data_IF_101000436593
#
_entry.id   IF_101000436593
#
_cell.length_a   1.000
_cell.length_b   1.000
_cell.length_c   1.000
_cell.angle_alpha   90.00
_cell.angle_beta   90.00
_cell.angle_gamma   90.00
#
_symmetry.space_group_name_H-M   'P 1'
#
loop_
_entity.id
_entity.type
_entity.pdbx_description
1 polymer ?
#
# COMPACT_ATOMS: atom_id res chain seq x y z
N UNK A 1 -24.87 -10.71 3.75
CA UNK A 1 -24.52 -10.77 3.03
C UNK A 1 -24.90 -11.68 2.15
N UNK A 2 -24.70 -11.52 0.44
CA UNK A 2 -25.37 -12.65 -0.48
C UNK A 2 -24.35 -13.57 -1.12
N UNK A 3 -24.32 -14.73 -1.61
CA UNK A 3 -23.15 -15.34 -1.72
C UNK A 3 -23.30 -14.75 -3.71
N UNK A 4 -22.36 -14.86 -4.03
CA UNK A 4 -21.96 -14.80 -5.88
C UNK A 4 -20.66 -15.91 -5.73
N UNK A 5 -20.99 -16.66 -6.50
CA UNK A 5 -20.50 -17.85 -7.40
C UNK A 5 -19.60 -17.06 -8.58
N UNK A 6 -18.38 -17.36 -8.82
CA UNK A 6 -17.72 -17.19 -10.54
C UNK A 6 -16.42 -17.78 -10.08
N UNK A 7 -16.35 -18.10 -11.99
CA UNK A 7 -15.23 -18.99 -11.97
C UNK A 7 -14.35 -18.09 -11.93
N UNK A 8 -13.00 -18.72 -11.48
CA UNK A 8 -11.60 -18.28 -11.82
C UNK A 8 -10.72 -18.96 -12.62
N UNK A 9 -9.32 -18.79 -13.63
CA UNK A 9 -8.64 -18.93 -13.74
C UNK A 9 -7.75 -20.00 -12.22
N UNK A 10 -7.37 -21.03 -12.28
CA UNK A 10 -6.80 -21.86 -11.19
C UNK A 10 -5.44 -21.00 -10.62
N UNK A 11 -4.44 -20.79 -11.46
CA UNK A 11 -3.42 -19.54 -11.77
C UNK A 11 -4.18 -18.39 -10.36
N UNK A 12 -5.01 -17.90 -10.85
CA UNK A 12 -5.56 -16.09 -10.00
C UNK A 12 -5.74 -16.86 -8.90
N UNK A 13 -6.79 -18.20 -8.30
CA UNK A 13 -6.90 -18.48 -7.52
C UNK A 13 -5.88 -19.05 -6.24
N UNK A 14 -5.01 -19.70 -7.27
CA UNK A 14 -3.57 -20.11 -6.37
C UNK A 14 -3.13 -18.89 -5.58
N UNK A 15 -3.02 -17.40 -6.54
CA UNK A 15 -2.09 -16.22 -5.98
C UNK A 15 -3.42 -15.93 -5.00
N UNK A 16 -4.60 -15.78 -5.18
CA UNK A 16 -5.26 -15.03 -4.03
C UNK A 16 -5.12 -16.00 -2.43
N UNK A 17 -5.12 -17.11 -2.19
CA UNK A 17 -4.66 -18.06 -1.24
C UNK A 17 -3.53 -17.72 -0.47
N UNK A 18 -2.47 -17.54 -1.77
CA UNK A 18 -1.03 -17.23 -1.28
C UNK A 18 -1.16 -15.94 -0.22
N UNK A 19 -1.69 -14.79 -1.22
CA UNK A 19 -1.83 -13.88 -0.64
C UNK A 19 -2.62 -13.45 0.64
N UNK A 20 -3.51 -14.69 0.76
CA UNK A 20 -4.61 -14.58 1.87
C UNK A 20 -3.99 -15.14 3.06
N UNK A 21 -3.23 -16.67 3.16
CA UNK A 21 -2.09 -16.64 3.43
C UNK A 21 -0.78 -15.65 4.17
N UNK A 22 -0.44 -14.92 3.25
CA UNK A 22 0.52 -13.59 3.69
C UNK A 22 0.00 -12.95 4.52
N UNK A 23 -1.21 -12.13 4.20
CA UNK A 23 -1.88 -11.34 5.08
C UNK A 23 -3.37 -11.84 6.50
N UNK A 24 -2.56 -13.34 6.75
CA UNK A 24 -3.69 -14.10 7.98
C UNK A 24 -5.46 -13.59 7.64
N UNK A 25 -5.44 -13.40 6.01
CA UNK A 25 -7.21 -13.22 5.71
C UNK A 25 -7.34 -13.81 5.05
N UNK A 26 -8.79 -14.05 4.74
CA UNK A 26 -9.31 -15.21 3.76
C UNK A 26 -9.41 -14.49 2.34
N UNK A 27 -9.09 -15.56 1.07
CA UNK A 27 -9.57 -15.29 -0.38
C UNK A 27 -10.82 -14.62 -0.35
N UNK A 28 -11.83 -14.47 0.32
CA UNK A 28 -13.20 -13.62 0.68
C UNK A 28 -13.18 -12.19 0.36
N UNK A 29 -12.37 -12.46 1.45
CA UNK A 29 -11.93 -10.88 2.17
C UNK A 29 -11.09 -10.03 1.08
N UNK A 30 -10.45 -10.89 0.26
CA UNK A 30 -9.65 -10.00 -0.46
C UNK A 30 -10.14 -9.81 -1.60
N UNK A 31 -11.18 -10.71 -1.88
CA UNK A 31 -12.01 -10.12 -3.57
C UNK A 31 -12.55 -9.14 -3.29
N UNK A 32 -14.03 -9.14 -2.09
CA UNK A 32 -14.67 -7.97 -1.19
C UNK A 32 -13.59 -6.98 -1.31
N UNK A 33 -12.44 -6.82 -0.63
CA UNK A 33 -11.75 -5.49 -0.81
C UNK A 33 -11.46 -5.31 -2.21
N UNK A 34 -11.16 -6.12 -2.91
CA UNK A 34 -10.55 -5.86 -4.42
C UNK A 34 -11.88 -5.24 -5.21
N UNK A 35 -13.10 -5.57 -4.82
CA UNK A 35 -14.27 -5.29 -5.66
C UNK A 35 -14.63 -3.88 -4.92
N UNK A 36 -15.18 -4.17 -3.53
CA UNK A 36 -14.86 -2.36 -3.01
C UNK A 36 -14.50 -1.67 -3.31
N UNK A 37 -13.02 -1.50 -3.55
CA UNK A 37 -11.68 -0.49 -4.18
C UNK A 37 -11.66 -0.38 -5.60
N UNK A 38 -12.39 -1.26 -6.63
CA UNK A 38 -12.69 -1.29 -7.85
C UNK A 38 -14.08 -0.40 -8.42
N UNK A 39 -14.96 -0.74 -7.06
CA UNK A 39 -16.77 -0.07 -7.08
C UNK A 39 -16.26 1.66 -7.06
N UNK A 40 -15.35 1.64 -5.49
CA UNK A 40 -14.92 2.99 -5.02
C UNK A 40 -14.47 4.03 -6.04
N UNK A 41 -13.59 3.49 -7.10
CA UNK A 41 -12.70 4.38 -7.85
C UNK A 41 -11.27 4.15 -7.38
N UNK A 42 -11.20 3.69 -6.06
CA UNK A 42 -9.90 3.29 -5.61
C UNK A 42 -9.10 2.27 -6.41
N UNK A 43 -9.09 1.25 -7.51
CA UNK A 43 -8.00 1.44 -8.39
C UNK A 43 -7.52 2.69 -8.75
N UNK A 44 -7.15 3.80 -7.66
CA UNK A 44 -6.58 4.76 -8.38
C UNK A 44 -4.82 4.25 -9.23
N UNK A 45 -5.12 4.01 -10.07
CA UNK A 45 -3.56 4.78 -10.86
C UNK A 45 -3.41 6.00 -9.84
N UNK A 46 -1.99 5.82 -9.08
CA UNK A 46 -1.33 6.41 -8.06
C UNK A 46 -1.38 7.74 -9.33
N UNK A 47 -2.28 8.29 -9.28
CA UNK A 47 -2.91 9.27 -10.27
C UNK A 47 -2.21 10.70 -9.31
N UNK A 48 -0.89 10.62 -8.98
CA UNK A 48 -0.10 11.37 -7.80
C UNK A 48 0.86 11.80 -7.89
N UNK A 49 1.99 12.66 -8.29
CA UNK A 49 3.26 12.84 -7.76
C UNK A 49 3.88 11.77 -6.34
N UNK A 50 4.74 11.26 -6.27
CA UNK A 50 5.72 10.77 -4.50
C UNK A 50 4.73 11.78 -3.64
N UNK A 51 5.10 12.62 -4.12
CA UNK A 51 4.60 14.30 -2.82
C UNK A 51 3.06 13.62 -2.32
N UNK A 52 2.20 13.49 -3.33
CA UNK A 52 0.89 13.68 -2.63
C UNK A 52 0.67 12.15 -1.96
N UNK A 53 1.23 11.42 -2.08
CA UNK A 53 1.28 10.29 -0.75
C UNK A 53 2.21 10.73 0.64
N UNK A 54 3.21 11.21 0.38
CA UNK A 54 3.70 11.18 1.27
C UNK A 54 3.44 13.04 2.29
N UNK A 55 2.61 13.82 1.53
CA UNK A 55 1.89 14.94 2.69
C UNK A 55 2.11 15.32 3.56
N UNK A 56 1.51 13.86 4.37
CA UNK A 56 1.46 13.57 6.13
C UNK A 56 2.34 13.20 6.44
N UNK A 57 3.27 13.11 5.58
CA UNK A 57 4.87 12.53 6.38
C UNK A 57 5.56 14.02 6.68
N UNK A 58 5.44 15.04 6.51
CA UNK A 58 5.84 16.47 5.75
C UNK A 58 5.57 16.85 7.32
N UNK A 59 6.57 17.11 7.92
CA UNK A 59 6.37 17.88 9.98
C UNK A 59 5.96 17.09 10.29
N UNK A 60 6.10 15.73 10.38
CA UNK A 60 5.68 14.88 11.68
C UNK A 60 6.44 14.81 12.70
N UNK A 61 8.01 14.94 12.30
CA UNK A 61 8.76 14.66 13.01
C UNK A 61 9.71 16.18 13.43
N UNK A 62 9.82 16.50 14.38
CA UNK A 62 10.82 17.57 14.84
C UNK A 62 12.46 17.25 15.39
N UNK A 63 12.80 18.01 14.54
CA UNK A 63 14.31 18.13 13.48
C UNK A 63 14.73 19.30 14.03
N UNK A 64 16.23 19.14 13.58
CA UNK A 64 16.88 20.54 13.07
C UNK A 64 16.75 21.02 11.44
N UNK A 65 16.56 22.60 11.74
CA UNK A 65 16.47 22.82 10.41
C UNK A 65 17.34 22.76 9.22
N UNK A 66 18.34 22.26 9.53
CA UNK A 66 20.02 22.46 8.69
C UNK A 66 20.06 20.79 7.93
N UNK A 67 19.14 19.93 8.43
CA UNK A 67 19.81 18.23 7.95
C UNK A 67 20.09 18.23 6.60
N UNK A 68 19.25 19.04 5.71
CA UNK A 68 19.59 19.39 4.08
C UNK A 68 20.78 19.90 3.78
N UNK A 69 21.33 20.43 4.20
CA UNK A 69 22.39 21.04 4.36
C UNK A 69 23.97 21.08 5.18
N UNK A 70 23.77 20.62 6.23
CA UNK A 70 24.91 20.91 6.92
C UNK A 70 25.16 19.31 6.90
N UNK A 71 26.71 19.52 6.37
CA UNK A 71 27.34 18.36 6.19
C UNK A 71 28.13 17.84 7.03
N UNK A 72 28.69 18.58 8.35
CA UNK A 72 28.62 17.82 9.42
C UNK A 72 27.27 16.73 10.78
N UNK A 73 26.69 17.10 9.67
CA UNK A 73 25.21 16.16 10.39
C UNK A 73 25.43 14.79 9.65
N UNK A 74 25.81 14.81 8.37
CA UNK A 74 25.65 13.80 7.72
C UNK A 74 26.80 12.71 7.65
N UNK A 75 27.87 12.87 9.07
CA UNK A 75 29.07 12.53 9.52
C UNK A 75 28.14 10.70 9.98
N UNK A 76 29.86 9.51 9.39
CA UNK A 76 29.05 8.57 10.15
C UNK A 76 27.37 7.75 8.80
N UNK A 77 26.76 9.06 8.63
CA UNK A 77 25.50 8.27 8.35
C UNK A 77 25.55 7.51 6.96
N UNK A 78 25.49 5.87 6.48
CA UNK A 78 25.29 4.60 5.99
C UNK A 78 26.45 3.86 6.15
N UNK A 79 27.17 3.78 7.37
CA UNK A 79 28.12 3.17 7.96
C UNK A 79 27.84 1.52 8.66
#
# INVERSE_FOLDING_TARGET
MENVSMKLPEEVLARLRRLAAKKGTSASSLVREAVAAYLAGEIRHISGSFIDGARDLAGCLAGPGDLSHNKARLRGFGR
#
